data_IF_716960738766
#
_entry.id   IF_716960738766
#
_cell.length_a   1.000
_cell.length_b   1.000
_cell.length_c   1.000
_cell.angle_alpha   90.00
_cell.angle_beta   90.00
_cell.angle_gamma   90.00
#
_symmetry.space_group_name_H-M   'P 1'
#
loop_
_entity.id
_entity.type
_entity.pdbx_description
1 polymer ?
#
# COMPACT_ATOMS: atom_id res chain seq x y z
N UNK A 1 -0.84 -30.58 -34.66
CA UNK A 1 -1.55 -29.20 -34.58
C UNK A 1 -2.67 -29.89 -33.03
N UNK A 2 -2.05 -28.26 -32.64
CA UNK A 2 -3.37 -28.14 -31.40
C UNK A 2 -2.63 -26.94 -30.66
N UNK A 3 -2.66 -25.69 -31.43
CA UNK A 3 -3.23 -24.17 -30.58
C UNK A 3 -2.22 -23.66 -29.54
N UNK A 4 -0.97 -22.97 -29.85
CA UNK A 4 -0.78 -22.15 -28.77
C UNK A 4 -2.06 -21.01 -28.08
N UNK A 5 -2.11 -21.16 -26.65
CA UNK A 5 -2.74 -20.41 -25.85
C UNK A 5 -2.19 -19.06 -26.03
N UNK A 6 -3.34 -18.40 -26.24
CA UNK A 6 -2.90 -16.96 -26.30
C UNK A 6 -1.80 -16.18 -25.26
N UNK A 7 -0.92 -15.90 -25.81
CA UNK A 7 0.01 -14.92 -25.25
C UNK A 7 -1.13 -13.45 -24.59
N UNK A 8 -0.88 -13.34 -23.54
CA UNK A 8 -1.49 -11.90 -23.31
C UNK A 8 -0.70 -11.04 -23.44
N UNK A 9 -1.40 -10.36 -24.52
CA UNK A 9 -0.64 -9.00 -24.99
C UNK A 9 -0.38 -7.97 -24.08
N UNK A 10 0.87 -8.28 -23.42
CA UNK A 10 1.56 -6.82 -22.44
C UNK A 10 1.45 -5.92 -23.41
N UNK A 11 0.57 -5.31 -23.32
CA UNK A 11 0.35 -3.84 -24.19
C UNK A 11 0.64 -2.96 -23.18
N UNK A 12 1.82 -2.28 -23.68
CA UNK A 12 2.37 -1.02 -22.58
C UNK A 12 1.41 -0.03 -22.33
N UNK A 13 1.41 0.27 -21.01
CA UNK A 13 0.79 1.19 -20.28
C UNK A 13 0.93 1.80 -20.84
N UNK A 14 -1.10 3.24 -21.33
CA UNK A 14 -0.77 3.69 -22.38
C UNK A 14 -0.17 5.45 -21.58
N UNK A 15 0.46 6.33 -22.18
CA UNK A 15 1.16 7.24 -21.79
C UNK A 15 1.11 8.21 -20.71
N UNK A 16 -0.39 8.02 -20.86
CA UNK A 16 -0.77 8.80 -19.55
C UNK A 16 -0.90 8.08 -18.57
N UNK A 17 -1.08 6.73 -18.51
CA UNK A 17 -0.87 6.11 -16.55
C UNK A 17 0.48 6.06 -15.94
N UNK A 18 1.88 6.55 -16.96
CA UNK A 18 3.05 6.62 -16.97
C UNK A 18 3.17 8.55 -16.24
N UNK A 19 2.47 9.50 -15.93
CA UNK A 19 2.50 10.45 -15.65
C UNK A 19 2.15 10.57 -13.78
N UNK A 20 2.94 11.71 -13.52
CA UNK A 20 2.07 11.85 -12.03
C UNK A 20 0.75 12.78 -11.94
N UNK A 21 0.08 11.40 -11.39
CA UNK A 21 -1.52 11.90 -10.70
C UNK A 21 -2.16 11.48 -9.53
N UNK A 22 -3.36 11.76 -9.34
CA UNK A 22 -4.02 12.07 -8.26
C UNK A 22 -5.02 11.45 -8.60
N UNK A 23 -5.78 10.57 -6.94
CA UNK A 23 -6.46 9.77 -7.14
C UNK A 23 -7.36 10.15 -5.83
N UNK A 24 -8.78 9.34 -5.80
CA UNK A 24 -9.83 9.56 -4.47
C UNK A 24 -9.97 8.49 -4.15
N UNK A 25 -10.26 7.67 -3.13
CA UNK A 25 -10.55 6.32 -2.70
C UNK A 25 -11.22 6.52 -1.51
N UNK A 26 -11.87 5.34 -1.05
CA UNK A 26 -13.30 5.69 0.14
C UNK A 26 -12.13 4.66 1.14
N UNK A 27 -11.69 5.13 2.21
CA UNK A 27 -11.36 4.09 3.79
C UNK A 27 -11.93 4.51 4.57
N UNK A 28 -12.50 3.04 4.82
CA UNK A 28 -13.37 3.47 6.58
C UNK A 28 -14.59 4.20 6.23
N UNK A 29 -15.05 4.60 5.11
CA UNK A 29 -16.36 5.58 4.49
C UNK A 29 -15.73 7.00 4.63
N UNK A 30 -14.66 7.31 4.16
CA UNK A 30 -13.66 8.07 4.58
C UNK A 30 -12.69 8.56 3.21
N UNK A 31 -12.62 9.75 2.23
CA UNK A 31 -12.24 10.43 1.26
C UNK A 31 -10.36 9.66 0.98
N UNK A 32 -9.60 9.26 1.18
CA UNK A 32 -8.32 9.47 1.05
C UNK A 32 -7.60 9.37 -0.43
N UNK A 33 -6.99 11.09 -0.41
CA UNK A 33 -6.42 11.09 -1.51
C UNK A 33 -4.82 10.39 -1.38
N UNK A 34 -4.81 10.09 -2.82
CA UNK A 34 -3.78 9.36 -3.22
C UNK A 34 -3.16 9.82 -4.34
N UNK A 35 -1.78 10.34 -3.98
CA UNK A 35 -0.89 11.00 -5.12
C UNK A 35 0.69 9.85 -5.57
N UNK A 36 0.50 9.95 -6.66
CA UNK A 36 1.64 8.86 -7.07
C UNK A 36 2.50 9.56 -8.15
N UNK A 37 3.91 10.08 -7.68
CA UNK A 37 4.78 10.78 -8.30
C UNK A 37 4.87 10.27 -9.95
N UNK A 38 5.38 10.92 -10.69
CA UNK A 38 5.68 10.74 -11.99
C UNK A 38 6.68 9.01 -12.66
N UNK A 39 7.78 9.05 -11.30
CA UNK A 39 8.47 8.03 -11.32
C UNK A 39 8.43 6.69 -10.89
N UNK A 40 7.20 7.05 -10.24
CA UNK A 40 6.00 5.61 -9.41
C UNK A 40 5.13 5.28 -10.48
N UNK A 41 4.64 6.15 -10.84
CA UNK A 41 3.29 6.11 -12.04
C UNK A 41 4.31 5.10 -13.36
N UNK A 42 5.34 5.92 -13.56
CA UNK A 42 6.22 4.81 -15.06
C UNK A 42 6.47 3.42 -14.28
N UNK A 43 7.10 3.03 -13.50
CA UNK A 43 7.56 1.98 -12.56
C UNK A 43 6.01 1.06 -12.21
N UNK A 44 5.26 1.63 -11.54
CA UNK A 44 3.94 0.85 -11.67
C UNK A 44 3.01 0.38 -13.06
N UNK A 45 3.43 1.51 -14.25
CA UNK A 45 2.63 1.04 -15.23
C UNK A 45 3.28 -0.29 -16.31
N UNK A 46 5.08 -0.49 -15.86
CA UNK A 46 6.11 -1.87 -16.17
C UNK A 46 5.30 -3.13 -15.66
N UNK A 47 4.67 -3.22 -14.14
CA UNK A 47 4.16 -4.15 -13.31
C UNK A 47 2.88 -5.11 -14.32
N UNK A 48 2.93 -6.17 -13.83
CA UNK A 48 1.86 -7.08 -14.23
C UNK A 48 0.96 -7.08 -13.69
N UNK A 49 1.46 -7.03 -12.35
CA UNK A 49 0.49 -7.35 -10.86
C UNK A 49 0.26 -5.79 -10.43
N UNK A 50 -1.04 -5.77 -9.44
CA UNK A 50 -1.28 -4.66 -8.84
C UNK A 50 0.17 -4.68 -7.80
N UNK A 51 0.73 -3.71 -7.47
CA UNK A 51 1.10 -3.35 -6.35
C UNK A 51 0.51 -2.93 -5.33
N UNK A 52 0.65 -3.26 -3.91
CA UNK A 52 -0.41 -3.40 -2.42
C UNK A 52 0.64 -2.21 -1.59
N UNK A 53 -0.38 -1.28 -1.69
CA UNK A 53 -0.11 -0.15 -0.19
C UNK A 53 -0.72 -0.89 1.24
N UNK A 54 0.12 -1.58 2.15
CA UNK A 54 -0.32 -1.74 3.24
C UNK A 54 0.14 -0.22 3.91
N UNK A 55 -1.04 0.47 4.95
CA UNK A 55 -0.78 1.65 5.31
C UNK A 55 -0.93 1.25 7.31
N UNK A 56 -0.37 0.94 7.72
CA UNK A 56 -0.12 0.69 9.30
C UNK A 56 -0.47 2.64 10.15
N UNK A 57 -1.24 2.44 10.79
CA UNK A 57 -1.07 3.24 12.39
C UNK A 57 -1.37 2.28 13.50
N UNK A 58 0.49 2.40 14.04
CA UNK A 58 0.65 1.91 15.51
C UNK A 58 -0.20 2.65 16.67
N UNK A 59 -1.06 2.45 17.49
CA UNK A 59 -1.60 2.38 18.64
C UNK A 59 -0.52 1.67 19.75
N UNK A 60 0.63 2.14 19.93
CA UNK A 60 1.26 1.33 21.02
C UNK A 60 1.70 2.82 21.74
N UNK A 61 2.56 2.68 22.55
CA UNK A 61 3.45 3.87 23.51
C UNK A 61 3.78 5.23 22.82
N UNK A 62 4.12 5.09 21.49
CA UNK A 62 4.03 6.03 20.61
C UNK A 62 3.17 5.99 19.62
N UNK A 63 2.46 6.87 19.01
CA UNK A 63 1.91 6.89 17.42
C UNK A 63 2.93 6.58 16.17
N UNK A 64 3.21 5.86 15.79
CA UNK A 64 4.18 5.11 14.45
C UNK A 64 3.09 5.10 13.16
N UNK A 65 3.67 6.10 12.28
CA UNK A 65 2.99 5.35 10.89
C UNK A 65 3.97 4.54 10.10
N UNK A 66 3.35 3.65 9.28
CA UNK A 66 4.32 2.71 8.48
C UNK A 66 3.94 2.51 7.31
N UNK A 67 4.60 2.16 6.06
CA UNK A 67 3.97 1.75 5.01
C UNK A 67 4.65 0.62 5.10
N UNK A 68 3.99 -0.72 4.38
CA UNK A 68 4.42 -1.89 3.70
C UNK A 68 3.94 -1.77 2.16
N UNK A 69 5.32 -1.92 1.07
CA UNK A 69 5.02 -2.16 0.11
C UNK A 69 4.99 -3.25 -0.71
N UNK A 70 3.60 -4.34 -0.96
CA UNK A 70 3.77 -5.75 -1.30
C UNK A 70 3.62 -5.52 -2.88
N UNK A 71 3.88 -7.09 -3.32
CA UNK A 71 3.76 -7.03 -4.85
C UNK A 71 2.57 -7.68 -5.17
N UNK A 72 1.75 -7.91 -3.87
CA UNK A 72 0.62 -9.28 -4.46
C UNK A 72 -0.35 -8.70 -2.39
N UNK A 73 -1.56 -8.85 -2.51
CA UNK A 73 -2.32 -8.58 -1.23
C UNK A 73 -2.37 -9.76 -0.35
N UNK A 74 -1.63 -9.72 1.13
CA UNK A 74 -1.70 -10.70 2.03
C UNK A 74 -2.85 -11.29 1.48
N UNK A 75 -2.83 -12.74 2.08
CA UNK A 75 -4.03 -13.86 1.81
C UNK A 75 -4.78 -13.33 2.93
N UNK A 76 -6.55 -13.48 2.10
CA UNK A 76 -7.29 -13.02 3.15
C UNK A 76 -7.48 -11.49 3.29
N UNK A 77 -6.75 -10.38 2.78
CA UNK A 77 -6.76 -8.81 3.56
C UNK A 77 -7.89 -8.16 1.97
N UNK A 78 -8.77 -7.57 2.35
CA UNK A 78 -9.36 -6.72 1.49
C UNK A 78 -8.91 -5.65 1.46
N UNK A 79 -8.50 -4.99 0.12
CA UNK A 79 -7.90 -4.22 -0.16
C UNK A 79 -8.88 -3.14 -1.27
N UNK A 80 -8.35 -1.81 -1.42
CA UNK A 80 -8.92 -0.66 -2.01
C UNK A 80 -8.43 -0.63 -2.94
N UNK A 81 -9.27 -0.87 -4.30
CA UNK A 81 -8.47 -0.54 -6.05
C UNK A 81 -8.43 1.14 -6.14
N UNK A 82 -6.94 1.52 -6.43
CA UNK A 82 -6.42 2.98 -6.77
C UNK A 82 -6.94 3.16 -7.94
N UNK A 83 -6.20 2.10 -8.71
CA UNK A 83 -6.37 2.16 -10.34
C UNK A 83 -6.12 0.29 -10.56
N UNK A 84 -5.82 0.18 -11.61
CA UNK A 84 -5.43 -1.35 -12.29
C UNK A 84 -4.14 -1.31 -11.91
N UNK A 85 -3.38 -1.00 -11.45
CA UNK A 85 -1.61 -1.22 -10.68
C UNK A 85 -1.66 -1.05 -9.44
N UNK A 86 -2.37 -0.80 -8.57
CA UNK A 86 -2.29 0.08 -7.66
C UNK A 86 -3.37 -0.38 -6.60
N UNK A 87 -3.81 -1.16 -5.57
CA UNK A 87 -4.09 -1.17 -4.21
C UNK A 87 -3.96 -0.81 -3.11
N UNK A 88 -4.72 -0.49 -2.09
CA UNK A 88 -4.11 -0.21 -0.86
C UNK A 88 -5.38 -0.80 0.30
N UNK A 89 -4.70 -0.74 1.69
CA UNK A 89 -5.43 -0.73 3.03
C UNK A 89 -5.07 -0.27 3.81
N UNK A 90 -5.87 -0.15 4.78
CA UNK A 90 -5.56 0.33 6.17
C UNK A 90 -5.56 -0.23 7.53
N UNK A 91 -5.03 -0.84 8.37
CA UNK A 91 -5.06 -0.83 9.38
C UNK A 91 -4.39 -0.45 10.63
N UNK A 92 -5.24 -0.21 11.84
CA UNK A 92 -4.82 -0.19 12.98
C UNK A 92 -3.83 -1.44 13.86
N UNK A 93 -2.91 -1.04 14.14
CA UNK A 93 -1.72 -2.54 14.50
C UNK A 93 -1.57 -1.52 15.92
N UNK A 94 -1.03 -2.65 16.79
CA UNK A 94 -0.62 -2.25 18.21
C UNK A 94 0.86 -2.78 18.49
N UNK A 95 1.44 -2.82 19.08
CA UNK A 95 2.66 -3.96 19.22
C UNK A 95 2.18 -4.68 20.77
N UNK A 96 2.39 -5.86 20.62
CA UNK A 96 2.12 -7.10 21.62
C UNK A 96 3.39 -7.38 22.08
N UNK A 97 4.78 -6.66 21.86
CA UNK A 97 5.34 -6.61 22.99
C UNK A 97 6.63 -5.06 23.10
N UNK A 98 7.05 -4.15 23.71
CA UNK A 98 7.74 -3.27 23.48
C UNK A 98 9.13 -3.57 24.15
N UNK A 99 9.72 -4.26 22.99
CA UNK A 99 11.26 -4.96 23.67
C UNK A 99 12.58 -4.14 22.85
N UNK A 100 13.48 -3.89 22.60
CA UNK A 100 14.86 -3.46 21.41
C UNK A 100 15.28 -4.52 21.12
N UNK A 101 15.75 -5.64 22.18
CA UNK A 101 16.25 -6.83 22.14
C UNK A 101 14.96 -7.60 20.48
N UNK A 102 13.89 -7.89 21.28
CA UNK A 102 13.08 -8.79 20.32
C UNK A 102 12.68 -7.92 18.92
N UNK A 103 12.60 -6.51 18.69
CA UNK A 103 12.70 -6.14 17.66
C UNK A 103 14.21 -5.80 16.71
N UNK A 104 15.21 -5.90 16.78
CA UNK A 104 16.25 -5.95 16.30
C UNK A 104 16.78 -7.74 15.87
N UNK A 105 16.32 -8.67 16.64
CA UNK A 105 15.77 -10.10 16.11
C UNK A 105 14.80 -10.70 15.61
N UNK A 106 13.87 -10.02 15.00
CA UNK A 106 12.55 -9.78 14.30
C UNK A 106 13.17 -8.49 13.38
N UNK A 107 13.37 -7.65 13.41
CA UNK A 107 13.17 -6.69 11.84
C UNK A 107 12.32 -5.55 12.21
N UNK A 108 11.52 -5.82 13.51
CA UNK A 108 10.65 -4.90 13.99
C UNK A 108 9.67 -5.73 15.03
N UNK A 109 9.11 -4.81 15.70
CA UNK A 109 8.24 -5.14 17.13
C UNK A 109 7.27 -5.94 16.24
N UNK A 110 7.03 -7.35 17.10
CA UNK A 110 5.92 -8.31 16.97
C UNK A 110 4.48 -7.29 17.16
N UNK A 111 3.61 -7.44 16.38
CA UNK A 111 2.59 -6.21 16.30
C UNK A 111 1.08 -7.49 15.98
N UNK A 112 -0.35 -7.01 16.23
CA UNK A 112 -1.21 -7.68 16.08
C UNK A 112 -1.60 -6.29 15.62
N UNK A 113 -3.26 -6.63 14.85
CA UNK A 113 -3.77 -6.02 14.33
C UNK A 113 -5.40 -5.64 15.49
N UNK A 114 -5.54 -4.73 15.55
CA UNK A 114 -6.76 -4.11 16.25
C UNK A 114 -7.77 -3.72 16.03
N UNK A 115 -9.12 -3.82 15.57
CA UNK A 115 -10.19 -4.11 14.72
C UNK A 115 -11.55 -3.52 16.10
N UNK A 116 -11.76 -2.60 15.94
CA UNK A 116 -12.34 -2.07 16.99
C UNK A 116 -13.96 -0.90 16.41
N UNK A 117 -14.85 -0.41 16.74
CA UNK A 117 -16.01 0.39 16.59
C UNK A 117 -14.69 1.91 16.69
N UNK A 118 -13.81 2.47 17.49
CA UNK A 118 -13.06 3.12 17.50
C UNK A 118 -11.93 3.36 16.12
N UNK A 119 -10.86 2.23 16.23
CA UNK A 119 -10.42 2.44 15.17
C UNK A 119 -10.42 2.28 13.70
N UNK A 120 -12.02 1.73 13.43
CA UNK A 120 -12.64 2.13 11.92
C UNK A 120 -12.91 3.55 11.86
N UNK A 121 -12.92 4.54 12.95
CA UNK A 121 -12.94 5.61 13.10
C UNK A 121 -11.61 6.51 12.27
N UNK A 122 -10.39 5.65 12.09
CA UNK A 122 -9.41 6.16 11.53
C UNK A 122 -9.21 5.92 9.83
N UNK A 123 -8.61 6.89 9.27
CA UNK A 123 -8.50 6.18 7.76
C UNK A 123 -7.46 8.06 7.51
N UNK A 124 -6.77 7.50 6.48
CA UNK A 124 -5.55 8.42 5.91
C UNK A 124 -6.21 9.74 5.10
N UNK A 125 -5.69 11.09 5.96
CA UNK A 125 -6.37 11.93 4.26
C UNK A 125 -5.30 11.92 3.74
N UNK A 126 -3.96 11.19 2.92
CA UNK A 126 -3.64 11.40 2.37
C UNK A 126 -2.10 10.24 2.17
N UNK A 127 -2.22 9.43 1.22
CA UNK A 127 -1.25 8.16 1.17
C UNK A 127 -0.75 9.22 -0.38
N UNK A 128 1.14 9.09 -0.32
CA UNK A 128 1.65 9.60 -1.38
C UNK A 128 2.59 8.27 -1.75
N UNK A 129 2.85 7.78 -2.58
CA UNK A 129 4.19 6.73 -3.56
C UNK A 129 4.86 7.41 -4.28
N UNK A 130 6.07 7.06 -4.07
CA UNK A 130 7.17 7.70 -4.81
C UNK A 130 8.15 6.52 -5.23
N UNK A 131 9.28 6.59 -6.22
CA UNK A 131 10.13 5.77 -6.27
C UNK A 131 11.65 6.51 -6.26
N UNK A 132 12.58 6.46 -5.23
CA UNK A 132 13.79 7.07 -5.16
C UNK A 132 14.45 6.26 -5.31
N UNK A 133 15.81 6.59 -6.10
CA UNK A 133 16.93 5.25 -6.21
C UNK A 133 16.20 4.31 -6.64
N UNK A 134 15.19 3.51 -7.17
CA UNK A 134 14.89 2.60 -7.66
C UNK A 134 13.93 1.44 -6.91
N UNK A 135 13.75 2.28 -5.27
CA UNK A 135 13.27 1.97 -4.34
C UNK A 135 11.72 2.71 -4.51
N UNK A 136 10.87 1.40 -4.26
CA UNK A 136 9.44 2.32 -3.56
C UNK A 136 9.53 2.79 -2.26
N UNK A 137 9.03 4.29 -2.21
CA UNK A 137 8.64 5.32 -1.07
C UNK A 137 7.45 5.74 -1.17
N UNK A 138 7.02 5.37 -0.09
CA UNK A 138 5.58 5.58 0.65
C UNK A 138 5.24 5.73 2.17
N UNK A 139 4.61 7.32 2.22
CA UNK A 139 4.16 7.76 3.24
C UNK A 139 2.52 8.09 3.01
N UNK A 140 1.90 8.52 4.48
CA UNK A 140 0.47 8.84 4.30
C UNK A 140 0.20 9.95 5.95
N UNK A 141 -0.70 10.54 5.43
CA UNK A 141 -0.99 11.62 6.66
C UNK A 141 -2.43 11.60 7.40
N UNK A 142 -2.60 11.79 8.24
CA UNK A 142 -3.91 11.34 8.80
C UNK A 142 -4.91 12.88 9.17
#
# INVERSE_FOLDING_TARGET
MTLAGPQADLRAAPAAARRAWTATVTINGKPVRVECTRSAAQRLAERAQPLVLELDLFFSCLVKKQVRVHDAAPSGRETVRVTDRLELYFRAVTSTACSMELAERLGGQPETEIDTPVTRRFAPKRARLDVVRGEWQAAFWM
#
